data_IF_331155200091
#
_entry.id   IF_331155200091
#
_cell.length_a   1.000
_cell.length_b   1.000
_cell.length_c   1.000
_cell.angle_alpha   90.00
_cell.angle_beta   90.00
_cell.angle_gamma   90.00
#
_symmetry.space_group_name_H-M   'P 1'
#
loop_
_entity.id
_entity.type
_entity.pdbx_description
1 polymer ?
#
# COMPACT_ATOMS: atom_id res chain seq x y z
N UNK A 1 -1.64 1.84 -9.02
CA UNK A 1 -1.81 1.85 -7.51
C UNK A 1 -3.22 1.35 -7.20
N UNK A 2 -3.27 0.31 -6.21
CA UNK A 2 -4.43 -0.31 -5.57
C UNK A 2 -4.04 0.26 -4.24
N UNK A 3 -5.72 0.84 -3.59
CA UNK A 3 -5.56 1.01 -2.30
C UNK A 3 -6.87 -0.07 -1.83
N UNK A 4 -6.58 -0.37 -0.68
CA UNK A 4 -8.09 -0.89 -0.01
C UNK A 4 -9.16 0.16 0.18
N UNK A 5 -10.46 -0.51 -0.14
CA UNK A 5 -11.20 0.27 0.15
C UNK A 5 -11.73 0.90 1.46
N UNK A 6 -12.05 2.17 1.58
CA UNK A 6 -12.06 2.97 2.96
C UNK A 6 -13.29 2.61 3.64
N UNK A 7 -14.52 2.08 2.73
CA UNK A 7 -15.82 1.80 3.47
C UNK A 7 -15.68 0.18 3.93
N UNK A 8 -14.81 -0.12 3.68
CA UNK A 8 -14.75 -2.22 4.31
C UNK A 8 -14.49 -1.73 5.81
N UNK A 9 -15.38 -2.84 6.67
CA UNK A 9 -14.24 -2.85 8.22
C UNK A 9 -13.08 -3.77 7.71
N UNK A 10 -12.35 -3.03 8.36
CA UNK A 10 -10.72 -3.51 8.33
C UNK A 10 -10.40 -4.26 9.82
N UNK A 11 -9.77 -5.10 10.09
CA UNK A 11 -9.20 -5.85 11.03
C UNK A 11 -8.59 -5.06 11.86
N UNK A 12 -7.53 -4.18 11.12
CA UNK A 12 -6.74 -2.76 11.71
C UNK A 12 -6.45 -2.17 10.64
N UNK A 13 -6.20 -0.51 10.95
CA UNK A 13 -5.77 -0.34 12.46
C UNK A 13 -7.18 -0.27 12.89
N UNK A 14 -7.25 -0.49 14.50
CA UNK A 14 -8.39 -0.36 15.28
C UNK A 14 -7.93 0.10 16.15
N UNK A 15 -8.65 0.74 17.68
CA UNK A 15 -8.48 0.37 18.64
C UNK A 15 -9.16 -0.84 19.69
N UNK A 16 -7.45 -0.89 20.22
CA UNK A 16 -7.66 -3.06 20.97
C UNK A 16 -9.07 -3.10 20.99
N UNK A 17 -9.55 -2.35 22.31
CA UNK A 17 -10.28 -2.63 22.93
C UNK A 17 -11.89 -2.34 22.71
N UNK A 18 -11.78 -1.55 20.99
CA UNK A 18 -13.16 -0.96 21.02
C UNK A 18 -12.94 -1.23 19.45
N UNK A 19 -13.30 -2.43 18.51
CA UNK A 19 -13.03 -2.79 17.13
C UNK A 19 -14.34 -1.82 16.29
N UNK A 20 -14.87 -1.00 17.00
CA UNK A 20 -16.05 -0.41 15.95
C UNK A 20 -15.88 1.03 16.30
N UNK A 21 -14.85 1.44 16.94
CA UNK A 21 -14.59 3.13 17.20
C UNK A 21 -13.95 3.73 15.19
N UNK A 22 -14.70 4.39 15.05
CA UNK A 22 -14.26 4.73 13.36
C UNK A 22 -13.15 6.02 13.95
N UNK A 23 -12.68 6.32 14.56
CA UNK A 23 -11.11 7.01 14.45
C UNK A 23 -10.06 6.41 13.73
N UNK A 24 -9.69 5.07 14.56
CA UNK A 24 -8.89 4.55 13.84
C UNK A 24 -8.84 4.90 11.71
N UNK A 25 -10.15 4.64 11.30
CA UNK A 25 -10.71 4.01 10.43
C UNK A 25 -10.57 5.78 9.38
N UNK A 26 -10.93 7.07 10.17
CA UNK A 26 -10.66 8.30 9.76
C UNK A 26 -9.59 8.64 9.48
N UNK A 27 -8.29 8.58 10.08
CA UNK A 27 -7.34 8.84 10.56
C UNK A 27 -6.31 7.79 8.97
N UNK A 28 -6.90 6.71 9.34
CA UNK A 28 -6.43 6.30 7.79
C UNK A 28 -6.87 6.18 6.54
N UNK A 29 -7.75 7.23 6.50
CA UNK A 29 -8.75 7.94 4.90
C UNK A 29 -8.03 9.22 4.99
N UNK A 30 -7.53 9.48 5.82
CA UNK A 30 -6.91 11.37 6.15
C UNK A 30 -5.02 10.94 5.38
N UNK A 31 -5.00 10.06 6.17
CA UNK A 31 -3.31 9.30 5.87
C UNK A 31 -3.42 9.04 4.26
N UNK A 32 -4.10 8.29 3.75
CA UNK A 32 -4.23 7.84 2.37
C UNK A 32 -4.68 9.10 1.15
N UNK A 33 -5.61 9.59 2.36
CA UNK A 33 -5.44 11.25 0.95
C UNK A 33 -4.74 12.04 1.34
N UNK A 34 -3.82 12.16 2.09
CA UNK A 34 -2.62 13.43 2.12
C UNK A 34 -1.79 12.75 1.50
N UNK A 35 -1.32 11.34 1.37
CA UNK A 35 0.05 10.35 1.06
C UNK A 35 -0.02 10.34 -1.15
N UNK A 36 -1.68 10.14 -1.17
CA UNK A 36 -1.76 9.92 -2.47
C UNK A 36 -1.59 11.22 -3.02
N UNK A 37 -2.45 12.30 -2.73
CA UNK A 37 -2.35 13.59 -2.98
C UNK A 37 -0.85 14.34 -3.00
N UNK A 38 0.72 14.04 -2.33
CA UNK A 38 1.41 14.15 -2.16
C UNK A 38 2.41 13.67 -3.33
N UNK A 39 1.85 12.12 -3.40
CA UNK A 39 2.59 11.46 -4.81
C UNK A 39 2.15 11.65 -5.90
N UNK A 40 0.90 11.99 -5.85
CA UNK A 40 0.53 13.11 -7.59
C UNK A 40 0.95 14.09 -8.17
N UNK A 41 1.33 15.01 -7.00
CA UNK A 41 1.62 16.19 -6.42
C UNK A 41 3.54 15.71 -7.37
N UNK A 42 4.20 15.07 -6.77
CA UNK A 42 5.50 14.57 -6.85
C UNK A 42 6.13 14.29 -8.19
N UNK A 43 4.79 13.28 -8.66
CA UNK A 43 5.05 12.86 -10.00
C UNK A 43 4.70 13.73 -11.52
N UNK A 44 3.81 14.72 -10.98
CA UNK A 44 3.64 15.66 -12.24
C UNK A 44 4.51 16.94 -11.69
N UNK A 45 5.41 17.14 -10.62
CA UNK A 45 6.14 18.38 -10.89
C UNK A 45 7.55 17.50 -11.88
N UNK A 46 7.78 16.34 -11.70
CA UNK A 46 8.94 15.81 -12.69
C UNK A 46 8.29 16.24 -14.26
N UNK A 47 6.95 15.84 -14.72
CA UNK A 47 6.70 16.02 -16.13
C UNK A 47 6.63 18.12 -16.21
N UNK A 48 6.04 18.49 -15.14
CA UNK A 48 6.31 19.98 -15.14
C UNK A 48 7.94 20.67 -15.29
N UNK A 49 8.44 20.07 -14.86
CA UNK A 49 9.86 20.55 -14.57
C UNK A 49 10.54 19.65 -15.91
N UNK A 50 9.93 19.29 -17.12
CA UNK A 50 10.69 18.32 -18.47
C UNK A 50 11.71 17.43 -17.70
N UNK A 51 11.96 17.02 -17.07
CA UNK A 51 12.69 15.85 -16.51
C UNK A 51 12.26 14.49 -16.97
N UNK A 52 10.97 14.45 -17.20
CA UNK A 52 10.29 13.12 -18.19
C UNK A 52 8.82 13.34 -18.98
N UNK A 53 9.07 12.99 -20.42
CA UNK A 53 7.86 13.74 -20.95
C UNK A 53 6.91 13.51 -21.03
N UNK A 54 5.89 12.19 -19.52
CA UNK A 54 4.87 12.22 -19.50
C UNK A 54 4.92 11.61 -18.35
N UNK A 55 3.18 11.69 -17.43
CA UNK A 55 3.41 11.19 -16.03
C UNK A 55 2.15 10.65 -16.37
N UNK A 56 1.38 8.94 -16.08
CA UNK A 56 0.06 9.03 -15.58
C UNK A 56 0.12 8.29 -14.55
N UNK A 57 -1.00 8.27 -13.56
CA UNK A 57 -0.85 8.02 -12.34
C UNK A 57 -2.39 7.58 -12.32
N UNK A 58 -2.89 6.23 -12.27
CA UNK A 58 -4.30 5.45 -11.98
C UNK A 58 -4.02 4.95 -10.39
N UNK A 59 -5.59 5.31 -9.39
CA UNK A 59 -5.72 4.86 -8.21
C UNK A 59 -6.57 4.53 -7.76
N UNK A 60 -7.30 3.27 -8.29
CA UNK A 60 -8.09 2.43 -7.96
C UNK A 60 -8.07 2.05 -6.49
N UNK A 61 -9.30 1.69 -6.10
CA UNK A 61 -9.91 0.97 -4.89
C UNK A 61 -10.22 -0.53 -4.78
N UNK A 62 -10.03 -1.14 -4.10
CA UNK A 62 -9.91 -2.64 -4.36
C UNK A 62 -10.76 -3.25 -2.53
N UNK A 63 -11.76 -4.02 -2.77
CA UNK A 63 -12.29 -4.68 -1.52
C UNK A 63 -11.41 -5.80 -1.10
N UNK A 64 -10.29 -5.25 -0.58
CA UNK A 64 -9.28 -6.30 0.45
C UNK A 64 -8.29 -5.47 1.70
N UNK A 65 -8.83 -6.92 2.37
CA UNK A 65 -7.79 -6.20 3.56
C UNK A 65 -6.33 -5.98 3.47
N UNK A 66 -5.69 -5.49 3.29
CA UNK A 66 -4.13 -4.77 3.07
C UNK A 66 -3.38 -6.18 3.79
N UNK A 67 -3.13 -7.40 3.52
CA UNK A 67 -1.77 -7.91 4.16
C UNK A 67 -0.69 -7.95 4.38
N UNK A 68 0.04 -7.06 2.78
CA UNK A 68 1.16 -6.95 2.23
C UNK A 68 1.18 -5.43 1.74
N UNK A 69 2.35 -5.04 1.73
CA UNK A 69 3.04 -3.60 1.11
C UNK A 69 3.81 -4.26 -0.29
N UNK A 70 3.42 -4.23 -1.68
CA UNK A 70 4.02 -4.29 -2.36
C UNK A 70 4.48 -2.92 -3.85
N UNK A 71 5.37 -3.18 -4.35
CA UNK A 71 5.95 -2.65 -5.16
C UNK A 71 6.54 -3.02 -6.74
N UNK A 72 6.18 -2.86 -7.95
CA UNK A 72 6.39 -3.67 -9.14
C UNK A 72 6.88 -2.42 -10.05
N UNK A 73 8.19 -2.69 -10.24
CA UNK A 73 8.83 -1.46 -10.82
C UNK A 73 9.14 -2.55 -12.57
N UNK A 74 9.15 -1.52 -13.46
CA UNK A 74 9.60 -1.88 -14.90
C UNK A 74 9.26 -3.65 -15.14
N UNK A 75 8.27 -4.29 -14.51
CA UNK A 75 8.00 -5.68 -14.75
C UNK A 75 9.27 -6.47 -14.24
N UNK A 76 10.34 -5.89 -13.84
CA UNK A 76 11.67 -6.46 -13.62
C UNK A 76 12.14 -7.05 -12.18
N UNK A 77 11.20 -5.80 -11.01
CA UNK A 77 11.43 -5.74 -9.42
C UNK A 77 10.83 -5.84 -9.11
N UNK A 78 10.59 -6.08 -7.69
CA UNK A 78 9.56 -6.14 -6.65
C UNK A 78 9.99 -5.40 -5.60
N UNK A 79 9.68 -4.78 -4.79
CA UNK A 79 9.98 -4.61 -3.29
C UNK A 79 8.44 -5.53 -2.27
N UNK A 80 8.34 -6.34 -1.60
CA UNK A 80 7.40 -6.80 -0.59
C UNK A 80 7.78 -7.15 0.56
N UNK A 81 6.65 -6.62 1.41
CA UNK A 81 6.80 -6.86 2.79
C UNK A 81 5.40 -7.11 3.37
N UNK A 82 5.29 -7.73 4.35
CA UNK A 82 3.84 -8.13 5.00
C UNK A 82 3.47 -6.89 5.75
N UNK A 83 2.60 -7.23 6.58
CA UNK A 83 1.65 -6.20 7.15
C UNK A 83 1.66 -7.68 8.78
N UNK A 84 2.97 -7.07 9.31
CA UNK A 84 2.84 -7.66 10.83
C UNK A 84 2.11 -6.62 11.64
N UNK A 85 0.76 -7.45 12.15
CA UNK A 85 0.03 -6.33 13.02
C UNK A 85 0.60 -6.91 14.48
N UNK A 86 0.82 -5.43 15.15
CA UNK A 86 1.69 -5.04 16.41
C UNK A 86 0.55 -4.37 17.37
N UNK A 87 0.81 -4.00 18.90
CA UNK A 87 0.06 -3.68 19.45
C UNK A 87 1.15 -2.29 19.96
N UNK A 88 0.10 -0.95 20.04
CA UNK A 88 1.12 0.21 20.10
C UNK A 88 0.13 1.14 20.33
N UNK A 89 0.72 1.71 21.58
CA UNK A 89 0.07 3.30 22.06
C UNK A 89 -0.04 4.05 20.89
N UNK A 90 -1.01 4.86 20.74
CA UNK A 90 -1.48 6.18 19.35
C UNK A 90 -1.97 7.38 19.87
N UNK A 91 -1.83 8.54 19.36
CA UNK A 91 -2.52 9.71 20.14
C UNK A 91 -3.55 9.93 18.85
N UNK A 92 -4.38 10.17 19.06
CA UNK A 92 -5.57 10.46 17.98
C UNK A 92 -5.93 11.94 17.96
N UNK A 93 -6.49 12.52 17.48
CA UNK A 93 -6.67 13.78 16.38
C UNK A 93 -6.64 14.75 17.70
N UNK A 94 -7.96 14.03 18.39
CA UNK A 94 -8.36 14.60 20.10
C UNK A 94 -7.31 14.65 21.39
N UNK A 95 -6.22 14.05 20.89
CA UNK A 95 -5.21 14.36 21.42
C UNK A 95 -5.47 13.48 22.93
N UNK A 96 -6.21 12.29 22.70
CA UNK A 96 -6.41 11.00 23.50
C UNK A 96 -5.73 9.90 23.02
N UNK A 97 -5.02 8.84 23.60
CA UNK A 97 -3.69 8.35 23.41
C UNK A 97 -4.51 6.78 23.97
N UNK A 98 -4.98 5.87 22.83
CA UNK A 98 -5.82 5.04 22.72
C UNK A 98 -4.57 3.43 22.39
N UNK A 99 -4.49 2.14 23.12
CA UNK A 99 -3.74 0.94 22.26
C UNK A 99 -4.26 0.84 21.47
N UNK A 100 -3.46 1.22 19.94
CA UNK A 100 -4.22 0.98 18.81
C UNK A 100 -3.78 -1.23 17.87
N UNK A 101 -4.59 -1.83 17.52
CA UNK A 101 -4.03 -2.98 16.79
C UNK A 101 -3.75 -2.32 15.13
N UNK A 102 -2.39 -2.21 15.23
CA UNK A 102 -1.72 -1.51 13.88
C UNK A 102 -0.94 -2.19 13.05
N UNK A 103 -0.13 -1.33 12.08
CA UNK A 103 0.85 -2.25 11.19
C UNK A 103 1.56 -0.89 10.67
N UNK A 104 2.79 -1.40 10.82
CA UNK A 104 4.10 -0.11 10.55
C UNK A 104 3.85 0.04 8.96
N UNK A 105 3.78 1.34 8.90
CA UNK A 105 4.19 2.43 7.48
C UNK A 105 5.23 2.68 7.15
N UNK A 106 5.75 3.27 7.56
CA UNK A 106 6.83 4.16 7.71
C UNK A 106 7.65 3.07 8.55
N UNK A 107 9.17 3.22 8.24
CA UNK A 107 9.81 1.79 8.30
C UNK A 107 9.95 0.80 8.14
N UNK A 108 9.07 0.16 7.75
CA UNK A 108 8.76 -1.32 7.51
C UNK A 108 9.56 -2.04 6.68
N UNK A 109 9.82 -2.45 6.95
CA UNK A 109 10.94 -3.88 6.21
C UNK A 109 10.62 -4.24 4.32
N UNK A 110 11.23 -4.05 3.83
CA UNK A 110 11.10 -4.96 2.34
C UNK A 110 11.84 -5.55 1.63
N UNK A 111 11.48 -6.82 1.31
CA UNK A 111 12.25 -7.47 0.63
C UNK A 111 12.70 -7.12 -0.91
N UNK A 112 13.34 -7.11 -1.05
CA UNK A 112 14.10 -7.08 -2.43
C UNK A 112 13.88 -8.29 -3.81
N UNK A 113 13.00 -8.22 -5.00
CA UNK A 113 13.41 -9.80 -5.40
C UNK A 113 13.84 -8.86 -7.10
N UNK A 114 13.67 -9.80 -7.85
CA UNK A 114 14.76 -9.24 -9.26
C UNK A 114 14.26 -10.26 -10.02
N UNK A 115 14.09 -10.47 -11.08
CA UNK A 115 13.84 -11.18 -12.03
C UNK A 115 15.50 -11.36 -12.69
N UNK A 116 15.65 -12.78 -13.02
CA UNK A 116 17.06 -13.59 -13.49
C UNK A 116 16.67 -13.34 -14.40
N UNK A 117 17.33 -12.62 -15.84
CA UNK A 117 17.40 -12.67 -17.13
C UNK A 117 17.80 -14.24 -17.89
N UNK A 118 18.69 -15.09 -17.08
CA UNK A 118 19.26 -15.91 -17.43
C UNK A 118 18.06 -17.65 -17.25
N UNK A 119 16.96 -17.38 -16.32
CA UNK A 119 15.95 -18.25 -15.62
C UNK A 119 14.62 -17.83 -15.40
N UNK A 120 13.69 -18.32 -16.32
CA UNK A 120 12.31 -18.41 -16.24
C UNK A 120 12.14 -18.78 -14.78
N UNK A 121 12.87 -19.69 -14.53
CA UNK A 121 12.44 -20.42 -13.57
C UNK A 121 13.09 -19.66 -11.91
N UNK A 122 13.93 -18.81 -12.26
CA UNK A 122 14.46 -18.27 -11.29
C UNK A 122 13.59 -18.06 -9.84
N UNK A 123 14.06 -17.96 -8.66
CA UNK A 123 12.61 -17.67 -7.18
C UNK A 123 12.49 -16.06 -7.65
N UNK A 124 13.33 -15.19 -7.78
CA UNK A 124 12.96 -13.65 -8.53
C UNK A 124 12.14 -13.58 -9.37
N UNK A 125 12.50 -14.25 -10.74
CA UNK A 125 11.85 -14.23 -11.60
C UNK A 125 10.48 -14.69 -11.18
N UNK A 126 9.88 -15.84 -10.77
CA UNK A 126 8.86 -16.37 -10.28
C UNK A 126 7.80 -15.77 -9.47
N UNK A 127 8.65 -15.06 -8.40
CA UNK A 127 7.83 -14.07 -7.11
C UNK A 127 7.66 -12.36 -7.92
N UNK A 128 8.47 -11.97 -8.49
CA UNK A 128 8.05 -10.83 -9.62
C UNK A 128 6.64 -10.88 -11.08
N UNK A 129 6.96 -12.17 -11.37
CA UNK A 129 5.75 -12.99 -12.58
C UNK A 129 4.76 -12.61 -11.45
N UNK A 130 4.43 -13.52 -10.34
CA UNK A 130 3.74 -14.13 -9.96
C UNK A 130 2.41 -13.19 -9.26
N UNK A 131 3.84 -11.83 -8.49
CA UNK A 131 2.72 -11.03 -8.07
C UNK A 131 2.52 -9.69 -9.17
N UNK A 132 2.65 -9.57 -9.95
CA UNK A 132 2.31 -9.38 -11.51
C UNK A 132 0.94 -9.53 -11.82
N UNK A 133 1.57 -10.93 -11.53
CA UNK A 133 -0.38 -11.66 -12.40
C UNK A 133 -1.20 -11.28 -10.92
N UNK A 134 -0.76 -11.76 -9.89
CA UNK A 134 -1.74 -11.33 -8.72
C UNK A 134 -2.58 -9.61 -8.92
N UNK A 135 -1.19 -8.80 -9.30
CA UNK A 135 -1.95 -7.33 -9.01
C UNK A 135 -2.84 -7.40 -10.12
N UNK A 136 -2.55 -7.54 -11.69
CA UNK A 136 -3.40 -7.38 -12.75
C UNK A 136 -4.89 -8.08 -12.66
N UNK A 137 -4.79 -9.40 -12.01
CA UNK A 137 -6.20 -9.98 -11.54
C UNK A 137 -6.82 -8.82 -10.46
N UNK A 138 -6.26 -8.58 -10.04
CA UNK A 138 -7.17 -7.92 -9.03
C UNK A 138 -7.25 -5.99 -9.68
N UNK A 139 -6.51 -5.78 -10.07
CA UNK A 139 -6.88 -4.44 -10.81
C UNK A 139 -8.01 -4.39 -11.92
N UNK A 140 -8.08 -6.27 -12.67
CA UNK A 140 -8.89 -6.21 -13.56
C UNK A 140 -10.50 -6.68 -13.24
N UNK A 141 -10.59 -7.04 -12.27
CA UNK A 141 -11.68 -7.59 -11.71
C UNK A 141 -12.52 -7.41 -10.09
N UNK A 142 -11.69 -6.43 -9.44
CA UNK A 142 -11.97 -6.10 -7.99
C UNK A 142 -12.13 -4.59 -8.25
N UNK A 143 -10.62 -4.12 -8.79
CA UNK A 143 -10.45 -2.76 -8.75
C UNK A 143 -11.46 -1.72 -9.22
N UNK A 144 -12.13 -0.92 -8.83
CA UNK A 144 -13.17 0.59 -8.90
C UNK A 144 -12.08 2.00 -9.29
#
# INVERSE_FOLDING_TARGET
MLLPDPSLPLPYPRVKEDPDDSRMRRRLCAITETHTASLIGALRDLQTEGLVPFVDVRIRQAPLTPTFKLYLFNAVEALHGMYEIIERPLELEDGEVVTALDVLGLGATLTHHVKDPAGAGAPGTVFVEGMQQWFDSVWNHLAQ
#
